data_IF_734064989396
#
_entry.id   IF_734064989396
#
_cell.length_a   1.000
_cell.length_b   1.000
_cell.length_c   1.000
_cell.angle_alpha   90.00
_cell.angle_beta   90.00
_cell.angle_gamma   90.00
#
_symmetry.space_group_name_H-M   'P 1'
#
loop_
_entity.id
_entity.type
_entity.pdbx_description
1 polymer ?
#
# COMPACT_ATOMS: atom_id res chain seq x y z
N UNK A 1 4.46 -8.35 -16.05
CA UNK A 1 4.69 -6.93 -15.04
C UNK A 1 4.23 -6.30 -14.49
N UNK A 2 4.12 -7.03 -13.37
CA UNK A 2 2.82 -6.42 -11.90
C UNK A 2 3.33 -4.66 -11.82
N UNK A 3 2.28 -4.15 -11.85
CA UNK A 3 2.32 -2.60 -12.45
C UNK A 3 2.71 -1.51 -10.76
N UNK A 4 4.10 -1.47 -10.25
CA UNK A 4 4.59 -0.25 -9.14
C UNK A 4 4.33 1.01 -9.22
N UNK A 5 4.52 1.57 -7.82
CA UNK A 5 3.74 3.00 -8.34
C UNK A 5 5.77 3.49 -8.79
N UNK A 6 5.09 4.39 -9.61
CA UNK A 6 7.08 5.08 -10.07
C UNK A 6 6.95 6.09 -8.90
N UNK A 7 8.67 5.69 -9.01
CA UNK A 7 9.55 6.30 -7.16
C UNK A 7 9.49 5.45 -6.12
N UNK A 8 8.27 4.71 -5.98
CA UNK A 8 8.22 3.89 -4.85
C UNK A 8 8.36 2.43 -4.92
N UNK A 9 9.32 1.90 -3.99
CA UNK A 9 9.97 0.36 -3.77
C UNK A 9 8.62 -0.32 -2.95
N UNK A 10 7.87 -1.05 -3.76
CA UNK A 10 6.51 -1.82 -3.20
C UNK A 10 7.32 -2.86 -3.18
N UNK A 11 6.58 -4.13 -2.08
CA UNK A 11 6.81 -5.40 -1.85
C UNK A 11 5.39 -5.86 -2.35
N UNK A 12 4.98 -6.75 -2.78
CA UNK A 12 4.33 -7.88 -3.16
C UNK A 12 3.61 -8.77 -2.12
N UNK A 13 2.65 -8.90 -1.44
CA UNK A 13 2.56 -10.02 -0.56
C UNK A 13 1.78 -11.21 -1.09
N UNK A 14 2.49 -12.34 -0.50
CA UNK A 14 2.12 -13.45 -0.94
C UNK A 14 0.52 -13.59 -1.61
N UNK A 15 -0.10 -14.49 -2.54
CA UNK A 15 -1.70 -14.53 -1.97
C UNK A 15 -2.15 -14.95 -1.09
N UNK A 16 -1.92 -16.08 -0.69
CA UNK A 16 -1.95 -16.73 0.97
C UNK A 16 -2.32 -16.41 1.72
N UNK A 17 -1.52 -14.49 1.76
CA UNK A 17 -1.55 -13.92 3.12
C UNK A 17 -1.03 -12.56 2.37
N UNK A 18 -2.76 -12.20 2.02
CA UNK A 18 -3.25 -11.00 1.99
C UNK A 18 -3.75 -10.09 3.42
N UNK A 19 -2.83 -9.11 3.20
CA UNK A 19 -2.68 -7.83 4.36
C UNK A 19 -1.53 -8.84 5.44
N UNK A 20 -0.53 -9.43 5.50
CA UNK A 20 0.09 -9.96 6.21
C UNK A 20 1.20 -9.01 6.96
N UNK A 21 1.27 -8.06 5.87
CA UNK A 21 2.36 -7.02 6.68
C UNK A 21 1.34 -5.92 7.36
N UNK A 22 0.68 -5.48 7.73
CA UNK A 22 -0.74 -5.48 9.20
C UNK A 22 -0.51 -6.01 10.04
N UNK A 23 -0.91 -7.23 9.69
CA UNK A 23 -0.82 -8.44 10.93
C UNK A 23 0.84 -8.11 11.42
N UNK A 24 1.44 -8.62 10.72
CA UNK A 24 3.41 -8.44 11.23
C UNK A 24 3.43 -7.37 11.91
N UNK A 25 2.96 -6.32 11.76
CA UNK A 25 3.12 -5.12 12.09
C UNK A 25 2.10 -4.74 13.65
N UNK A 26 0.85 -5.24 13.79
CA UNK A 26 0.99 -5.84 15.38
C UNK A 26 1.28 -6.45 16.16
N UNK A 27 2.13 -7.77 15.19
CA UNK A 27 2.51 -8.60 16.18
C UNK A 27 3.97 -7.76 16.70
N UNK A 28 4.64 -7.00 15.80
CA UNK A 28 5.49 -6.43 16.12
C UNK A 28 5.20 -5.34 17.13
N UNK A 29 4.35 -4.53 17.47
CA UNK A 29 4.15 -3.28 18.40
C UNK A 29 3.79 -4.23 19.46
N UNK A 30 3.47 -5.44 19.67
CA UNK A 30 3.17 -5.93 20.92
C UNK A 30 4.51 -6.30 21.98
N UNK A 31 5.59 -6.37 20.80
CA UNK A 31 7.15 -6.78 21.68
C UNK A 31 7.55 -5.57 21.57
N UNK A 32 7.53 -4.47 21.29
CA UNK A 32 8.01 -2.86 21.09
C UNK A 32 7.26 -2.13 22.25
N UNK A 33 5.97 -2.48 22.49
CA UNK A 33 5.55 -1.70 23.64
C UNK A 33 5.87 -1.82 24.50
N UNK A 34 6.67 -2.81 24.85
CA UNK A 34 7.79 -2.69 26.50
C UNK A 34 8.95 -2.46 25.89
N UNK A 35 9.19 -1.78 24.76
CA UNK A 35 11.10 -1.10 24.79
C UNK A 35 10.19 0.10 24.33
N UNK A 36 11.12 1.34 25.19
CA UNK A 36 10.88 2.31 24.91
C UNK A 36 11.73 2.70 23.90
N UNK A 37 11.10 3.52 22.64
CA UNK A 37 11.30 4.20 21.41
C UNK A 37 10.52 5.12 20.72
N UNK A 38 10.80 5.60 19.51
CA UNK A 38 9.61 5.97 18.47
C UNK A 38 9.01 5.03 17.72
N UNK A 39 9.18 4.05 17.95
CA UNK A 39 8.59 3.38 17.17
C UNK A 39 8.70 2.25 15.51
N UNK A 40 7.97 1.21 15.28
CA UNK A 40 8.28 1.20 13.56
C UNK A 40 7.79 2.46 12.58
N UNK A 41 8.50 2.44 11.67
CA UNK A 41 8.31 3.41 10.82
C UNK A 41 7.00 3.11 10.31
N UNK A 42 6.57 4.37 9.58
CA UNK A 42 4.49 3.73 9.13
C UNK A 42 4.49 2.71 7.73
N UNK A 43 3.42 2.17 7.79
CA UNK A 43 3.11 1.20 7.02
C UNK A 43 1.87 1.77 6.04
N UNK A 44 2.71 1.70 4.51
CA UNK A 44 1.57 2.04 3.69
C UNK A 44 1.07 0.64 3.04
N UNK A 45 -0.04 -0.05 3.53
CA UNK A 45 -0.12 -1.17 2.42
C UNK A 45 -1.57 -0.59 1.27
N UNK A 46 -1.58 -1.07 0.56
CA UNK A 46 -2.51 -0.98 -0.82
C UNK A 46 -2.90 -2.11 -1.46
N UNK A 47 -4.45 -2.04 -1.59
CA UNK A 47 -4.59 -3.22 -2.72
C UNK A 47 -4.84 -3.14 -3.66
N UNK A 48 -4.43 -3.55 -5.01
CA UNK A 48 -4.38 -3.15 -6.56
C UNK A 48 -5.15 -4.00 -6.91
N UNK A 49 -5.97 -3.77 -8.14
CA UNK A 49 -6.46 -4.72 -9.19
C UNK A 49 -6.69 -4.57 -10.06
N UNK A 50 -6.16 -5.44 -10.97
CA UNK A 50 -6.00 -5.08 -12.52
C UNK A 50 -7.51 -5.52 -13.36
N UNK A 51 -7.34 -4.42 -14.26
CA UNK A 51 -9.21 -4.30 -14.71
C UNK A 51 -8.47 -4.75 -16.24
N UNK A 52 -8.94 -5.97 -16.76
CA UNK A 52 -8.77 -6.35 -18.04
C UNK A 52 -9.49 -6.07 -19.19
N UNK A 53 -8.96 -6.03 -20.55
CA UNK A 53 -10.26 -5.85 -21.52
C UNK A 53 -10.65 -6.41 -22.07
N UNK A 54 -9.93 -7.62 -21.81
CA UNK A 54 -11.35 -8.94 -22.26
C UNK A 54 -11.42 -10.38 -22.14
N UNK A 55 -11.24 -10.43 -20.96
CA UNK A 55 -11.44 -11.44 -19.95
C UNK A 55 -12.87 -11.16 -18.83
N UNK A 56 -14.02 -11.81 -18.98
CA UNK A 56 -15.21 -11.85 -18.05
C UNK A 56 -14.71 -12.38 -16.70
N UNK A 57 -13.24 -12.97 -16.64
CA UNK A 57 -12.91 -13.07 -15.47
C UNK A 57 -12.57 -11.72 -14.35
N UNK A 58 -13.23 -11.60 -13.42
CA UNK A 58 -12.50 -10.36 -12.86
C UNK A 58 -11.22 -10.73 -12.19
N UNK A 59 -10.12 -9.94 -12.48
CA UNK A 59 -8.82 -10.66 -11.70
C UNK A 59 -8.29 -9.91 -10.66
N UNK A 60 -8.52 -11.07 -9.82
CA UNK A 60 -8.21 -11.15 -8.58
C UNK A 60 -7.49 -10.23 -7.99
N UNK A 61 -7.71 -9.31 -6.53
CA UNK A 61 -6.91 -8.32 -5.92
C UNK A 61 -5.88 -9.20 -5.32
N UNK A 62 -4.52 -7.77 -5.35
CA UNK A 62 -3.35 -8.47 -4.94
C UNK A 62 -2.78 -7.08 -3.94
N UNK A 63 -2.14 -7.37 -2.45
CA UNK A 63 -1.50 -6.87 -1.55
C UNK A 63 -0.26 -6.26 -2.20
N UNK A 64 0.04 -5.11 -1.62
CA UNK A 64 1.04 -4.38 -1.61
C UNK A 64 1.51 -3.51 -0.63
N UNK A 65 2.65 -3.41 -0.06
CA UNK A 65 3.40 -2.62 1.39
C UNK A 65 4.37 -2.41 0.62
N UNK A 66 4.65 -0.86 1.27
CA UNK A 66 5.96 -0.03 1.57
C UNK A 66 6.16 0.71 3.19
N UNK A 67 7.42 0.84 3.20
CA UNK A 67 7.04 2.10 4.15
C UNK A 67 7.33 3.51 3.85
N UNK A 68 6.44 4.23 4.68
CA UNK A 68 6.62 5.89 4.37
C UNK A 68 7.29 6.49 5.68
N UNK A 69 7.66 7.50 5.47
CA UNK A 69 8.36 8.42 6.08
C UNK A 69 8.44 9.84 5.54
N UNK A 70 8.60 10.67 6.86
CA UNK A 70 8.07 12.07 7.20
C UNK A 70 7.00 12.37 5.99
N UNK A 71 5.84 11.68 6.18
CA UNK A 71 4.42 11.93 5.62
C UNK A 71 3.71 12.97 6.86
N UNK A 72 3.03 13.70 5.73
CA UNK A 72 2.18 14.62 7.31
C UNK A 72 0.95 13.98 7.42
N UNK A 73 0.94 13.22 8.69
CA UNK A 73 -0.23 12.60 9.18
C UNK A 73 -0.88 13.37 10.18
N UNK A 74 -1.05 14.80 10.23
CA UNK A 74 -1.27 15.42 10.84
C UNK A 74 -3.05 15.60 10.98
N UNK A 75 -3.86 15.57 10.37
CA UNK A 75 -5.14 15.01 9.93
C UNK A 75 -5.27 13.69 8.65
N UNK A 76 -6.33 13.14 8.82
CA UNK A 76 -7.08 12.10 7.49
C UNK A 76 -6.68 12.78 6.47
N UNK A 77 -7.06 14.18 5.60
CA UNK A 77 -6.90 14.68 4.63
C UNK A 77 -6.05 15.08 4.26
N UNK A 78 -4.31 14.94 4.90
CA UNK A 78 -3.01 14.91 4.53
C UNK A 78 -3.09 13.28 4.50
N UNK A 79 -3.37 12.10 5.00
CA UNK A 79 -3.40 10.87 4.50
C UNK A 79 -4.28 10.60 3.38
N UNK A 80 -5.60 11.27 2.97
CA UNK A 80 -5.81 11.06 1.92
C UNK A 80 -5.52 11.84 1.07
N UNK A 81 -4.82 13.18 0.56
CA UNK A 81 -3.87 13.82 -0.09
C UNK A 81 -2.86 12.78 -0.78
N UNK A 82 -2.36 12.07 0.70
CA UNK A 82 -1.28 11.29 0.35
C UNK A 82 -1.99 10.03 -0.81
N UNK A 83 -2.82 8.94 -0.56
CA UNK A 83 -3.54 8.44 -1.18
C UNK A 83 -3.52 8.60 -2.72
N UNK A 84 -4.30 10.22 -2.66
CA UNK A 84 -4.68 11.03 -4.20
C UNK A 84 -3.21 10.73 -5.33
N UNK A 85 -2.20 11.09 -4.43
CA UNK A 85 -0.88 11.18 -4.49
C UNK A 85 -0.23 10.00 -5.40
N UNK A 86 -0.34 8.74 -4.62
CA UNK A 86 -0.14 7.61 -5.07
C UNK A 86 -1.04 6.76 -6.00
N UNK A 87 -2.39 7.21 -6.72
CA UNK A 87 -3.09 7.12 -7.78
C UNK A 87 -2.71 7.83 -8.87
N UNK A 88 -1.53 9.17 -8.78
CA UNK A 88 -1.16 10.01 -9.88
C UNK A 88 0.50 9.22 -10.13
N UNK A 89 0.68 8.26 -9.38
CA UNK A 89 2.30 8.00 -9.58
C UNK A 89 1.93 6.14 -10.33
N UNK A 90 0.27 5.86 -10.42
CA UNK A 90 0.42 4.82 -10.80
C UNK A 90 0.83 4.51 -12.45
N UNK A 91 1.71 4.18 -12.67
CA UNK A 91 2.37 3.85 -14.04
C UNK A 91 1.58 3.91 -15.39
N UNK A 92 1.07 5.03 -16.19
CA UNK A 92 0.20 4.67 -17.20
C UNK A 92 0.55 3.54 -18.31
N UNK A 93 -0.38 3.17 -19.23
CA UNK A 93 -0.35 2.33 -20.08
C UNK A 93 0.71 2.84 -20.86
N UNK A 94 1.70 2.47 -21.63
CA UNK A 94 2.56 2.64 -22.58
C UNK A 94 1.64 2.18 -24.23
N UNK A 95 1.97 2.88 -25.16
CA UNK A 95 1.09 2.59 -26.06
C UNK A 95 0.97 1.30 -26.63
N UNK A 96 2.21 0.62 -26.86
CA UNK A 96 2.80 -0.36 -27.05
C UNK A 96 2.28 -1.50 -26.28
N UNK A 97 1.90 -1.31 -24.80
CA UNK A 97 1.76 -2.49 -23.59
C UNK A 97 -0.33 -2.41 -24.12
N UNK A 98 -0.48 -1.33 -23.77
CA UNK A 98 -2.14 -1.23 -24.23
C UNK A 98 -2.58 -2.41 -25.48
N UNK A 99 -1.84 -2.34 -26.58
CA UNK A 99 -2.12 -3.09 -27.72
C UNK A 99 -2.64 -4.57 -27.39
N UNK A 100 -1.45 -4.95 -26.22
CA UNK A 100 -1.34 -6.52 -26.13
C UNK A 100 -2.07 -7.07 -24.68
N UNK A 101 -1.62 -6.14 -23.76
CA UNK A 101 -1.93 -6.44 -22.31
C UNK A 101 -2.94 -4.82 -21.48
N UNK A 102 -3.63 -5.27 -21.60
CA UNK A 102 -4.96 -4.32 -21.05
C UNK A 102 -5.07 -3.70 -19.73
N UNK A 103 -4.74 -4.35 -18.91
CA UNK A 103 -5.07 -4.72 -17.24
C UNK A 103 -4.44 -3.37 -17.13
N UNK A 104 -5.61 -2.39 -17.14
CA UNK A 104 -5.13 -1.09 -16.12
C UNK A 104 -5.40 -1.54 -14.71
N UNK A 105 -3.99 -1.48 -13.81
CA UNK A 105 -3.76 -1.43 -12.49
C UNK A 105 -4.57 -0.20 -11.78
N UNK A 106 -5.27 -0.80 -10.76
CA UNK A 106 -5.88 0.54 -10.18
C UNK A 106 -5.88 0.28 -8.46
N UNK A 107 -5.56 1.26 -7.57
CA UNK A 107 -5.55 0.91 -6.25
C UNK A 107 -7.22 1.13 -6.09
N UNK A 108 -7.55 0.10 -5.13
CA UNK A 108 -9.06 -0.03 -4.77
C UNK A 108 -9.09 0.07 -3.15
N UNK A 109 -8.75 -0.26 -2.68
CA UNK A 109 -8.01 -0.09 -0.90
C UNK A 109 -6.69 0.60 -0.73
N UNK A 110 -6.36 1.15 0.39
CA UNK A 110 -5.42 1.09 1.12
C UNK A 110 -5.49 1.38 2.95
N UNK A 111 -4.71 0.60 3.39
CA UNK A 111 -4.14 1.23 4.61
C UNK A 111 -3.42 2.18 4.98
N UNK A 112 -3.27 3.52 5.79
CA UNK A 112 -1.78 3.93 6.41
C UNK A 112 -1.90 3.71 7.93
N UNK A 113 -0.83 3.39 8.52
CA UNK A 113 -0.55 2.83 9.65
C UNK A 113 0.71 3.62 10.04
N UNK A 114 0.73 4.34 11.07
CA UNK A 114 1.13 5.34 12.19
C UNK A 114 1.51 4.81 13.83
N UNK A 115 2.34 5.07 14.18
CA UNK A 115 2.90 4.79 15.24
C UNK A 115 2.90 6.23 16.12
N UNK A 116 2.10 6.08 17.15
CA UNK A 116 1.93 7.06 18.18
C UNK A 116 2.87 7.06 19.41
N UNK A 117 4.20 7.19 19.93
CA UNK A 117 5.13 6.46 20.25
C UNK A 117 4.77 7.36 21.81
N UNK A 118 3.90 8.94 22.07
CA UNK A 118 3.52 8.97 23.43
C UNK A 118 2.54 8.28 23.98
N UNK A 119 1.01 7.87 22.79
CA UNK A 119 0.28 7.27 23.64
C UNK A 119 0.45 5.61 23.49
N UNK A 120 1.33 5.45 22.72
CA UNK A 120 1.80 4.01 22.74
C UNK A 120 1.24 3.34 21.31
N UNK A 121 -0.26 3.84 20.27
CA UNK A 121 -1.25 3.55 19.95
C UNK A 121 -0.89 3.58 18.08
N UNK A 122 -1.39 2.79 17.70
CA UNK A 122 -1.20 2.34 16.18
C UNK A 122 -2.42 3.28 15.49
N UNK A 123 -2.34 3.65 15.21
CA UNK A 123 -3.80 5.03 13.75
C UNK A 123 -3.56 4.40 13.01
#
# INVERSE_FOLDING_TARGET
>A
MERALRGIREALEPKEEFAASIMMRDEGLSILASTPGLGPPDLCWLQKVAKGSWSTLAAEPRGYFHFALGRDVSSSAAIAAYFAELNSLMEPISFMQGLWYSAETKIERGFYCTYDPFTRLDV
#
